data_IF_934169096978
#
_entry.id   IF_934169096978
#
_cell.length_a   1.000
_cell.length_b   1.000
_cell.length_c   1.000
_cell.angle_alpha   90.00
_cell.angle_beta   90.00
_cell.angle_gamma   90.00
#
_symmetry.space_group_name_H-M   'P 1'
#
loop_
_entity.id
_entity.type
_entity.pdbx_description
1 polymer ?
#
# COMPACT_ATOMS: atom_id res chain seq x y z
N UNK A 1 -12.25 -14.10 12.03
CA UNK A 1 -10.80 -14.07 11.02
C UNK A 1 -10.89 -12.88 10.32
N UNK A 2 -9.48 -12.31 10.38
CA UNK A 2 -9.19 -11.12 9.83
C UNK A 2 -8.76 -11.78 7.98
N UNK A 3 -9.99 -11.05 6.71
CA UNK A 3 -9.54 -12.13 5.63
C UNK A 3 -9.20 -10.76 4.86
N UNK A 4 -8.22 -10.50 3.46
CA UNK A 4 -8.08 -9.83 2.98
C UNK A 4 -8.64 -10.55 1.33
N UNK A 5 -9.30 -9.93 0.71
CA UNK A 5 -9.58 -10.29 -0.35
C UNK A 5 -9.18 -9.62 -1.67
N UNK A 6 -8.65 -9.64 -3.00
CA UNK A 6 -7.91 -9.26 -3.65
C UNK A 6 -8.18 -9.94 -5.04
N UNK A 7 -8.82 -8.26 -5.94
CA UNK A 7 -9.39 -8.90 -7.45
C UNK A 7 -8.56 -7.98 -8.61
N UNK A 8 -8.73 -8.68 -9.25
CA UNK A 8 -8.09 -7.82 -10.66
C UNK A 8 -9.08 -7.97 -12.00
N UNK A 9 -9.31 -6.55 -12.73
CA UNK A 9 -10.15 -7.26 -14.09
C UNK A 9 -9.38 -5.98 -14.89
N UNK A 10 -9.56 -6.67 -16.28
CA UNK A 10 -9.09 -5.71 -16.94
C UNK A 10 -10.31 -4.86 -18.61
N UNK A 11 -10.31 -4.04 -18.92
CA UNK A 11 -11.02 -3.98 -20.18
C UNK A 11 -9.49 -3.64 -21.41
N UNK A 12 -9.78 -4.11 -22.23
CA UNK A 12 -8.87 -3.86 -23.64
C UNK A 12 -7.23 -3.25 -23.24
N UNK A 13 -6.97 -4.30 -21.72
CA UNK A 13 -5.66 -4.03 -20.91
C UNK A 13 -5.27 -2.57 -20.09
N UNK A 14 -6.39 -2.41 -20.09
CA UNK A 14 -6.88 -1.20 -18.74
C UNK A 14 -7.27 -1.69 -17.65
N UNK A 15 -6.12 -1.57 -16.67
CA UNK A 15 -6.26 -2.65 -15.48
C UNK A 15 -6.90 -1.71 -14.36
N UNK A 16 -7.88 -2.68 -13.43
CA UNK A 16 -8.41 -2.19 -12.08
C UNK A 16 -8.47 -3.39 -11.20
N UNK A 17 -7.50 -2.77 -10.54
CA UNK A 17 -7.00 -3.87 -8.79
C UNK A 17 -7.87 -3.37 -7.89
N UNK A 18 -8.07 -3.95 -6.85
CA UNK A 18 -8.93 -3.26 -5.46
C UNK A 18 -8.28 -4.73 -4.50
N UNK A 19 -7.71 -4.34 -3.68
CA UNK A 19 -7.88 -5.40 -2.09
C UNK A 19 -8.71 -4.63 -1.06
N UNK A 20 -9.26 -5.31 -0.29
CA UNK A 20 -10.19 -4.95 0.81
C UNK A 20 -9.90 -5.98 2.45
N UNK A 21 -9.38 -5.30 3.60
CA UNK A 21 -9.43 -6.15 4.76
C UNK A 21 -10.85 -5.96 5.15
N UNK A 22 -11.50 -7.06 5.58
CA UNK A 22 -13.34 -7.67 6.32
C UNK A 22 -12.41 -8.20 8.10
N UNK A 23 -13.14 -8.19 8.62
CA UNK A 23 -13.19 -9.18 9.98
C UNK A 23 -14.52 -10.14 9.52
N UNK A 24 -14.19 -11.19 9.60
CA UNK A 24 -15.64 -12.34 9.74
C UNK A 24 -15.99 -12.77 11.18
N UNK A 25 -17.27 -12.64 11.63
CA UNK A 25 -18.13 -13.58 12.58
C UNK A 25 -18.35 -11.83 13.36
N UNK A 26 -18.19 -10.81 12.92
CA UNK A 26 -18.63 -10.00 14.11
C UNK A 26 -20.43 -9.52 14.48
N UNK A 27 -21.02 -9.92 15.53
CA UNK A 27 -21.83 -9.81 15.75
C UNK A 27 -22.79 -8.40 16.61
N UNK A 28 -22.15 -7.82 15.43
CA UNK A 28 -22.74 -6.36 16.28
C UNK A 28 -21.27 -5.53 16.59
N UNK A 29 -20.34 -6.79 17.47
CA UNK A 29 -19.48 -5.70 18.23
C UNK A 29 -18.40 -5.21 17.29
N UNK A 30 -17.70 -4.17 18.53
CA UNK A 30 -16.20 -3.99 17.13
C UNK A 30 -15.01 -4.63 17.39
N UNK A 31 -14.31 -4.17 16.95
CA UNK A 31 -12.89 -5.08 16.40
C UNK A 31 -11.94 -4.26 17.72
N UNK A 32 -11.24 -5.01 18.50
CA UNK A 32 -10.72 -4.30 19.41
C UNK A 32 -8.66 -4.89 19.02
N UNK A 33 -7.66 -4.39 20.07
CA UNK A 33 -6.45 -4.81 20.07
C UNK A 33 -6.19 -5.20 18.98
N UNK A 34 -4.96 -6.23 18.81
CA UNK A 34 -3.84 -5.88 17.13
C UNK A 34 -4.28 -5.83 16.39
N UNK A 35 -6.01 -6.49 15.80
CA UNK A 35 -6.57 -6.28 14.73
C UNK A 35 -6.67 -5.24 14.67
N UNK A 36 -7.61 -4.92 15.58
CA UNK A 36 -7.90 -3.11 15.56
C UNK A 36 -6.73 -2.19 14.98
N UNK A 37 -5.89 -2.37 15.57
CA UNK A 37 -4.80 -1.42 15.72
C UNK A 37 -4.06 -1.93 14.08
N UNK A 38 -4.04 -2.85 13.29
CA UNK A 38 -3.18 -3.03 12.04
C UNK A 38 -4.55 -2.45 10.82
N UNK A 39 -5.71 -2.65 11.41
CA UNK A 39 -6.56 -2.66 9.87
C UNK A 39 -7.04 -0.90 10.36
N UNK A 40 -6.77 -0.48 11.24
CA UNK A 40 -6.64 1.33 11.10
C UNK A 40 -5.37 1.68 10.72
N UNK A 41 -4.23 0.80 11.19
CA UNK A 41 -2.72 1.74 10.70
C UNK A 41 -2.57 1.40 8.82
N UNK A 42 -3.44 0.35 8.16
CA UNK A 42 -3.28 -0.17 6.80
C UNK A 42 -4.22 0.91 6.48
N UNK A 43 -5.38 1.33 6.93
CA UNK A 43 -6.48 2.11 6.63
C UNK A 43 -6.22 3.88 6.59
N UNK A 44 -5.20 4.43 7.15
CA UNK A 44 -5.07 5.55 7.47
C UNK A 44 -3.41 5.97 6.52
N UNK A 45 -2.77 4.75 6.51
CA UNK A 45 -1.82 4.85 5.55
C UNK A 45 -2.25 4.88 4.12
N UNK A 46 -2.75 3.99 3.82
CA UNK A 46 -3.64 3.93 2.86
C UNK A 46 -4.52 5.63 2.35
N UNK A 47 -5.01 6.60 3.50
CA UNK A 47 -5.54 7.29 3.27
C UNK A 47 -4.36 8.72 2.98
N UNK A 48 -3.40 8.07 3.60
CA UNK A 48 -2.35 9.21 3.15
C UNK A 48 -1.61 9.20 1.88
N UNK A 49 -1.03 7.72 1.51
CA UNK A 49 -0.79 7.50 0.27
C UNK A 49 -2.06 7.85 -0.93
N UNK A 50 -3.15 7.84 -1.07
CA UNK A 50 -4.06 8.34 -1.36
C UNK A 50 -3.49 9.56 -2.08
N UNK A 51 -4.05 10.98 -0.72
CA UNK A 51 -3.52 12.41 -0.64
C UNK A 51 -2.05 12.48 -0.75
N UNK A 52 -1.06 11.73 -1.04
CA UNK A 52 0.64 12.00 -1.52
C UNK A 52 0.82 11.58 -2.64
N UNK A 53 -0.08 10.69 -3.64
CA UNK A 53 -0.09 9.78 -5.46
C UNK A 53 -0.93 11.16 -6.02
N UNK A 54 0.03 12.28 -6.06
CA UNK A 54 -0.43 13.73 -7.10
C UNK A 54 0.87 13.75 -7.45
N UNK A 55 0.54 14.63 -8.99
CA UNK A 55 1.65 14.77 -10.07
C UNK A 55 2.75 15.86 -9.50
N UNK A 56 3.85 16.03 -9.06
CA UNK A 56 5.14 16.72 -8.31
C UNK A 56 5.51 16.04 -7.30
N UNK A 57 4.91 14.89 -6.35
CA UNK A 57 5.17 14.66 -5.48
C UNK A 57 6.49 13.23 -5.97
N UNK A 58 7.32 12.90 -5.37
CA UNK A 58 8.31 12.01 -4.92
C UNK A 58 7.48 10.79 -4.65
N UNK A 59 7.89 9.35 -4.76
CA UNK A 59 7.18 7.86 -4.40
C UNK A 59 7.63 8.00 -2.95
N UNK A 60 8.87 8.45 -2.35
CA UNK A 60 9.32 7.90 -1.22
C UNK A 60 8.81 8.81 -0.31
N UNK A 61 7.94 9.83 -0.75
CA UNK A 61 7.26 10.45 0.26
C UNK A 61 6.10 10.00 0.55
N UNK A 62 5.35 8.80 0.07
CA UNK A 62 4.06 7.92 0.13
C UNK A 62 4.88 6.74 1.19
N UNK A 63 6.14 6.25 0.79
CA UNK A 63 7.02 5.25 1.78
C UNK A 63 7.27 5.65 2.96
N UNK A 64 7.69 7.00 3.03
CA UNK A 64 8.01 7.66 4.57
C UNK A 64 6.43 7.84 5.40
N UNK A 65 5.14 8.31 4.49
CA UNK A 65 4.58 8.65 5.35
C UNK A 65 3.37 6.97 5.85
N UNK A 66 3.84 6.58 5.15
CA UNK A 66 2.92 5.07 5.61
C UNK A 66 3.61 4.37 6.33
N UNK A 67 5.41 4.60 6.57
CA UNK A 67 6.23 3.84 7.45
C UNK A 67 5.74 4.41 8.67
N UNK A 68 5.46 6.06 9.06
CA UNK A 68 5.00 6.73 10.19
C UNK A 68 3.95 6.51 11.19
N UNK A 69 3.26 6.04 10.09
CA UNK A 69 1.63 5.69 10.21
C UNK A 69 1.69 4.54 10.95
N UNK A 70 2.25 3.75 10.09
CA UNK A 70 2.17 2.32 10.94
C UNK A 70 2.88 2.02 12.18
N UNK A 71 3.78 3.09 12.77
CA UNK A 71 4.72 2.80 13.74
C UNK A 71 3.85 3.49 15.01
N UNK A 72 2.91 4.47 14.52
CA UNK A 72 1.73 4.61 15.69
C UNK A 72 0.91 4.22 16.15
N UNK A 73 1.06 2.47 15.14
CA UNK A 73 0.17 1.68 15.76
C UNK A 73 0.39 0.48 15.98
N UNK A 74 1.77 0.73 15.83
CA UNK A 74 2.88 -0.24 16.70
C UNK A 74 3.25 -1.83 15.76
N UNK A 75 2.78 -1.20 14.19
CA UNK A 75 2.31 -2.13 13.03
C UNK A 75 3.76 -1.75 12.15
N UNK A 76 4.33 -2.27 11.21
CA UNK A 76 5.17 -1.98 10.76
C UNK A 76 4.47 -2.56 8.60
N UNK A 77 4.73 -1.76 7.95
CA UNK A 77 4.53 -2.24 6.88
C UNK A 77 5.70 -3.69 5.94
N UNK A 78 4.75 -4.39 5.04
CA UNK A 78 5.69 -4.99 4.62
C UNK A 78 7.13 -5.42 3.81
N UNK A 79 8.18 -5.52 4.39
CA UNK A 79 9.37 -4.99 3.79
C UNK A 79 9.41 -5.28 2.10
N UNK A 80 9.86 -4.51 1.16
CA UNK A 80 10.16 -4.49 0.18
C UNK A 80 9.25 -4.79 -0.84
N UNK A 81 7.67 -4.71 -0.36
CA UNK A 81 6.37 -4.72 -0.86
C UNK A 81 6.62 -3.48 -2.04
N UNK A 82 5.98 -3.50 -3.45
CA UNK A 82 5.91 -2.80 -4.62
C UNK A 82 4.39 -2.33 -4.78
N UNK A 83 4.24 -1.13 -5.11
CA UNK A 83 2.96 -0.28 -5.48
C UNK A 83 3.37 -0.20 -7.08
N UNK A 84 2.93 -0.65 -8.02
CA UNK A 84 3.33 -0.43 -9.27
C UNK A 84 2.16 0.61 -10.22
N UNK A 85 3.01 1.75 -11.16
CA UNK A 85 2.56 2.30 -12.17
C UNK A 85 1.98 1.02 -12.93
N UNK A 86 0.46 1.22 -13.52
CA UNK A 86 -0.35 0.88 -14.54
C UNK A 86 -0.13 1.24 -15.74
N UNK A 87 -0.24 0.68 -16.91
CA UNK A 87 0.01 0.91 -18.85
C UNK A 87 -1.10 -0.02 -18.96
N UNK A 88 -1.05 0.28 -20.84
CA UNK A 88 -2.25 -0.81 -21.17
C UNK A 88 -1.27 -1.78 -21.21
N UNK A 89 -1.45 -3.02 -20.81
CA UNK A 89 -1.07 -4.21 -21.12
C UNK A 89 -0.32 -4.67 -20.16
N UNK A 90 0.03 -3.80 -19.20
CA UNK A 90 0.96 -3.76 -18.41
C UNK A 90 1.14 -3.93 -16.68
N UNK A 91 0.91 -4.34 -15.52
CA UNK A 91 0.74 -4.24 -14.56
C UNK A 91 1.84 -4.15 -13.43
N UNK A 92 3.19 -4.01 -14.19
CA UNK A 92 4.00 -3.94 -13.56
C UNK A 92 4.93 -2.89 -14.66
N UNK A 93 4.30 -1.75 -14.20
CA UNK A 93 4.85 -0.74 -15.04
C UNK A 93 6.14 -0.23 -14.27
N UNK A 94 7.49 0.73 -14.14
CA UNK A 94 8.53 0.87 -14.04
C UNK A 94 9.01 1.60 -13.04
N UNK A 95 7.81 2.40 -12.88
CA UNK A 95 7.68 3.85 -11.79
C UNK A 95 7.10 2.89 -10.79
N UNK A 96 7.07 2.58 -9.61
CA UNK A 96 6.99 2.04 -8.40
C UNK A 96 7.11 2.85 -7.35
N UNK A 97 6.20 2.39 -6.00
CA UNK A 97 6.39 3.24 -4.55
C UNK A 97 7.10 1.82 -3.91
N UNK A 98 8.35 1.65 -2.95
CA UNK A 98 8.31 0.62 -2.11
C UNK A 98 8.10 0.97 -0.31
N UNK A 99 7.15 -0.13 0.12
CA UNK A 99 7.56 -0.41 1.05
C UNK A 99 8.44 -0.77 2.53
N UNK A 100 8.69 -0.34 3.48
CA UNK A 100 9.37 -0.46 4.56
C UNK A 100 11.03 -1.07 3.34
N UNK A 101 11.17 -0.55 2.89
CA UNK A 101 12.53 -1.31 2.12
C UNK A 101 14.32 -1.39 2.98
N UNK A 102 14.73 -2.16 3.26
CA UNK A 102 16.08 -2.56 3.91
C UNK A 102 16.89 -1.94 3.09
N UNK A 103 18.32 -1.33 3.57
CA UNK A 103 19.33 -0.48 3.18
C UNK A 103 19.71 -0.79 1.76
N UNK A 104 19.42 -2.34 1.34
CA UNK A 104 20.08 -2.57 0.26
C UNK A 104 19.38 -1.87 -0.82
N UNK A 105 17.84 -1.96 -1.12
CA UNK A 105 16.74 -1.97 -1.49
C UNK A 105 16.49 -0.75 -1.97
N UNK A 106 16.34 -0.06 -0.83
CA UNK A 106 16.53 1.69 -0.09
C UNK A 106 17.84 2.42 -1.81
N UNK A 107 18.99 1.46 -2.17
CA UNK A 107 19.87 2.01 -2.74
C UNK A 107 19.73 1.31 -4.27
N UNK A 108 18.92 0.53 -4.64
CA UNK A 108 18.61 -0.08 -5.77
C UNK A 108 17.43 0.11 -6.37
N UNK A 109 16.30 0.59 -5.26
CA UNK A 109 15.11 1.15 -5.78
C UNK A 109 15.06 2.58 -6.53
N UNK A 110 14.77 2.78 -7.70
CA UNK A 110 14.97 3.98 -8.05
C UNK A 110 13.82 5.22 -7.55
N UNK A 111 14.60 6.36 -7.68
CA UNK A 111 12.88 7.50 -7.52
C UNK A 111 12.55 8.03 -8.04
N UNK A 112 11.28 8.00 -8.17
CA UNK A 112 10.20 8.43 -9.29
C UNK A 112 9.57 9.72 -9.15
N UNK A 113 9.27 10.51 -9.71
CA UNK A 113 8.24 11.91 -9.58
C UNK A 113 7.16 11.29 -10.14
N UNK A 114 6.05 11.42 -9.41
CA UNK A 114 4.72 11.35 -10.13
C UNK A 114 4.01 12.36 -11.24
N UNK A 115 3.65 11.92 -12.63
CA UNK A 115 3.46 12.73 -13.58
C UNK A 115 1.79 12.59 -13.89
N UNK A 116 0.91 13.85 -14.21
CA UNK A 116 0.15 13.76 -14.99
C UNK A 116 -0.30 12.54 -15.43
N UNK A 117 -1.74 12.20 -15.75
CA UNK A 117 -1.75 10.94 -16.78
C UNK A 117 -1.33 10.03 -16.43
N UNK A 118 -0.44 9.44 -15.30
CA UNK A 118 -0.28 8.27 -14.80
C UNK A 118 -1.01 7.38 -13.80
N UNK A 119 -1.47 6.56 -14.20
CA UNK A 119 -2.22 5.34 -13.24
C UNK A 119 -1.42 4.34 -12.37
N UNK A 120 -1.65 4.24 -10.90
CA UNK A 120 -0.76 3.42 -9.92
C UNK A 120 -2.05 3.04 -9.41
N UNK A 121 -1.43 1.45 -8.93
CA UNK A 121 -2.42 0.14 -8.44
C UNK A 121 -1.56 0.20 -6.67
N UNK A 122 -1.86 1.23 -6.10
CA UNK A 122 -1.50 1.30 -4.64
C UNK A 122 -2.08 0.14 -4.42
N UNK A 123 -0.73 -0.48 -2.98
CA UNK A 123 -0.87 -1.46 -2.27
C UNK A 123 -0.55 -1.45 -0.76
N UNK A 124 -1.48 -1.44 -0.09
CA UNK A 124 -0.51 -0.99 1.42
C UNK A 124 -1.36 -2.17 2.30
N UNK A 125 0.26 -2.68 2.37
CA UNK A 125 0.30 -4.21 3.13
C UNK A 125 1.16 -3.92 4.55
N UNK A 126 0.44 -4.22 5.55
CA UNK A 126 0.90 -4.04 7.12
C UNK A 126 0.69 -5.45 8.10
N UNK A 127 1.83 -5.84 8.83
CA UNK A 127 1.91 -6.41 9.96
C UNK A 127 1.59 -5.83 11.20
N UNK A 128 1.14 -7.02 11.94
CA UNK A 128 1.33 -6.66 13.49
C UNK A 128 2.58 -7.22 14.10
N UNK A 129 3.60 -8.12 13.12
CA UNK A 129 4.63 -8.35 13.65
C UNK A 129 5.85 -7.39 13.13
N UNK A 130 7.20 -8.39 12.54
CA UNK A 130 7.95 -7.81 12.44
C UNK A 130 8.05 -6.77 10.74
N UNK A 131 7.53 -7.42 10.08
CA UNK A 131 7.03 -6.85 8.85
C UNK A 131 7.90 -7.11 7.65
N UNK A 132 8.88 -8.33 8.15
CA UNK A 132 9.70 -9.08 6.99
C UNK A 132 9.27 -10.21 6.39
#
# INVERSE_FOLDING_TARGET
DLVKVDLGAHVDGFIAVVAHTATVGLSGSKVTGRQADVVLAAHQASQAALRLLKPGNETYSITNAVQKICEDYKCKPVEGMLSHQLKQYRIDGEKTVIQNPNEAQKKEHEKFTLEVHEVYAMDVLVSTGEGV
#
